data_IF_810164228887
#
_entry.id   IF_810164228887
#
_cell.length_a   1.000
_cell.length_b   1.000
_cell.length_c   1.000
_cell.angle_alpha   90.00
_cell.angle_beta   90.00
_cell.angle_gamma   90.00
#
_symmetry.space_group_name_H-M   'P 1'
#
loop_
_entity.id
_entity.type
_entity.pdbx_description
1 polymer ?
#
# COMPACT_ATOMS: atom_id res chain seq x y z
N UNK A 1 71.55 62.72 -49.07
CA UNK A 1 70.32 62.32 -49.51
C UNK A 1 70.50 60.48 -48.44
N UNK A 2 71.64 59.83 -48.99
CA UNK A 2 71.54 59.18 -47.94
C UNK A 2 71.11 58.54 -46.43
N UNK A 3 72.02 59.31 -46.25
CA UNK A 3 72.36 59.18 -44.62
C UNK A 3 70.95 59.92 -44.04
N UNK A 4 70.21 60.34 -44.80
CA UNK A 4 68.76 61.48 -44.21
C UNK A 4 68.00 60.34 -44.09
N UNK A 5 67.52 59.35 -45.39
CA UNK A 5 67.16 58.39 -45.49
C UNK A 5 67.31 56.89 -44.36
N UNK A 6 68.45 56.97 -44.38
CA UNK A 6 69.05 55.71 -43.19
C UNK A 6 68.27 56.24 -41.78
N UNK A 7 68.60 57.82 -41.83
CA UNK A 7 67.96 58.22 -40.69
C UNK A 7 66.78 58.32 -40.28
N UNK A 8 66.22 58.79 -41.54
CA UNK A 8 64.18 58.38 -41.76
C UNK A 8 63.80 56.80 -41.25
N UNK A 9 64.43 56.12 -41.80
CA UNK A 9 63.88 54.46 -41.48
C UNK A 9 64.60 53.97 -40.31
N UNK A 10 65.30 54.62 -39.61
CA UNK A 10 65.95 54.64 -38.26
C UNK A 10 65.11 54.71 -37.17
N UNK A 11 64.28 56.44 -37.69
CA UNK A 11 63.40 56.87 -36.34
C UNK A 11 61.88 56.04 -36.68
N UNK A 12 61.45 55.56 -37.90
CA UNK A 12 60.60 55.11 -38.78
C UNK A 12 60.44 53.59 -37.46
N UNK A 13 61.68 52.99 -37.51
CA UNK A 13 61.82 51.75 -37.13
C UNK A 13 61.53 51.42 -35.39
N UNK A 14 62.17 52.78 -34.81
CA UNK A 14 62.24 52.68 -33.45
C UNK A 14 60.29 53.29 -33.38
N UNK A 15 60.02 53.73 -33.82
CA UNK A 15 58.16 54.62 -33.46
C UNK A 15 57.52 53.07 -33.62
N UNK A 16 57.53 52.39 -34.47
CA UNK A 16 57.02 50.81 -34.97
C UNK A 16 57.63 50.05 -33.67
N UNK A 17 58.81 49.96 -33.18
CA UNK A 17 58.56 49.39 -32.43
C UNK A 17 58.19 49.38 -30.65
N UNK A 18 58.64 51.11 -30.51
CA UNK A 18 57.82 51.61 -29.46
C UNK A 18 55.93 51.32 -29.41
N UNK A 19 55.50 51.39 -30.80
CA UNK A 19 53.88 51.59 -30.94
C UNK A 19 53.78 49.62 -30.40
N UNK A 20 54.77 48.73 -30.82
CA UNK A 20 54.32 47.55 -31.08
C UNK A 20 54.91 46.99 -29.76
N UNK A 21 55.90 47.34 -28.72
CA UNK A 21 55.81 47.28 -27.72
C UNK A 21 54.66 47.91 -26.72
N UNK A 22 54.09 49.01 -26.74
CA UNK A 22 53.03 50.05 -26.11
C UNK A 22 52.07 48.44 -26.18
N UNK A 23 51.50 48.22 -27.47
CA UNK A 23 50.45 47.13 -28.20
C UNK A 23 50.66 45.79 -27.24
N UNK A 24 51.93 45.39 -27.07
CA UNK A 24 51.76 44.02 -26.54
C UNK A 24 51.99 44.35 -25.09
N UNK A 25 51.92 45.19 -24.60
CA UNK A 25 51.88 45.40 -23.18
C UNK A 25 50.58 46.02 -22.78
N UNK A 26 49.99 46.85 -23.47
CA UNK A 26 48.52 46.46 -23.12
C UNK A 26 47.27 45.75 -23.31
N UNK A 27 48.04 44.53 -24.10
CA UNK A 27 47.24 42.93 -24.55
C UNK A 27 47.91 41.96 -22.80
N UNK A 28 48.83 42.33 -22.79
CA UNK A 28 49.20 42.05 -21.28
C UNK A 28 48.69 42.13 -20.02
N UNK A 29 48.45 43.19 -19.77
CA UNK A 29 47.71 44.28 -18.83
C UNK A 29 46.33 43.28 -18.93
N UNK A 30 45.44 43.19 -20.30
CA UNK A 30 44.31 43.25 -20.87
C UNK A 30 43.80 41.27 -20.40
N UNK A 31 44.86 40.60 -20.90
CA UNK A 31 45.34 39.04 -20.55
C UNK A 31 45.00 39.05 -18.71
N UNK A 32 46.00 39.75 -18.13
CA UNK A 32 45.90 39.68 -16.81
C UNK A 32 44.62 40.46 -16.03
N UNK A 33 44.13 41.38 -16.29
CA UNK A 33 42.84 41.67 -15.61
C UNK A 33 41.53 40.52 -16.23
N UNK A 34 41.47 40.11 -17.28
CA UNK A 34 40.75 38.97 -17.14
C UNK A 34 40.97 37.83 -16.72
N UNK A 35 42.47 37.57 -16.70
CA UNK A 35 42.37 36.01 -15.98
C UNK A 35 41.82 36.41 -14.13
N UNK A 36 42.31 37.67 -13.23
CA UNK A 36 41.93 37.87 -11.75
C UNK A 36 40.97 37.58 -11.67
N UNK A 37 39.33 38.79 -12.97
CA UNK A 37 38.22 38.47 -12.94
C UNK A 37 37.53 36.92 -13.05
N UNK A 38 38.16 36.18 -13.74
CA UNK A 38 37.85 34.69 -14.11
C UNK A 38 38.24 33.83 -12.98
N UNK A 39 39.12 34.21 -11.93
CA UNK A 39 39.38 33.57 -11.16
C UNK A 39 37.98 33.18 -9.77
N UNK A 40 37.35 34.65 -9.86
CA UNK A 40 36.15 34.25 -9.07
C UNK A 40 34.89 33.27 -9.53
N UNK A 41 34.98 32.89 -10.57
CA UNK A 41 34.26 32.36 -11.73
C UNK A 41 34.44 31.08 -11.60
N UNK A 42 35.78 30.38 -11.44
CA UNK A 42 36.51 29.47 -11.58
C UNK A 42 36.42 28.63 -10.21
N UNK A 43 36.29 29.39 -9.36
CA UNK A 43 35.83 29.04 -7.56
C UNK A 43 34.65 29.17 -7.10
N UNK A 44 33.43 29.26 -8.41
CA UNK A 44 32.19 28.88 -8.37
C UNK A 44 31.28 29.70 -7.91
N UNK A 45 31.85 31.34 -7.47
CA UNK A 45 30.82 32.03 -7.96
C UNK A 45 30.69 32.94 -9.38
N UNK A 46 29.19 32.41 -9.48
CA UNK A 46 28.88 32.68 -10.77
C UNK A 46 27.79 33.85 -10.76
N UNK A 47 27.71 34.85 -9.95
CA UNK A 47 27.13 35.84 -9.61
C UNK A 47 28.29 37.17 -9.89
N UNK A 48 29.47 37.10 -10.83
CA UNK A 48 30.33 37.38 -10.66
C UNK A 48 30.50 37.59 -12.06
N UNK A 49 30.68 38.74 -13.37
CA UNK A 49 30.95 38.91 -14.82
C UNK A 49 32.10 39.58 -14.77
N UNK A 50 32.46 38.85 -15.95
CA UNK A 50 34.15 39.92 -16.55
C UNK A 50 33.66 40.57 -17.19
N UNK A 51 34.07 41.78 -17.62
CA UNK A 51 34.78 43.36 -17.67
C UNK A 51 34.57 43.00 -19.44
N UNK A 52 33.15 43.19 -20.31
CA UNK A 52 33.85 43.56 -21.91
C UNK A 52 34.30 44.64 -22.42
N UNK A 53 35.44 44.69 -22.61
CA UNK A 53 36.13 45.76 -23.00
C UNK A 53 36.69 45.37 -25.07
N UNK A 54 37.00 46.87 -25.75
CA UNK A 54 37.08 46.71 -27.11
C UNK A 54 38.53 45.96 -27.13
N UNK A 55 39.23 45.80 -25.92
CA UNK A 55 40.33 45.28 -26.25
C UNK A 55 40.45 43.95 -26.66
N UNK A 56 41.68 43.06 -27.41
CA UNK A 56 41.81 41.93 -27.56
C UNK A 56 40.76 40.85 -26.49
N UNK A 57 40.65 41.05 -25.54
CA UNK A 57 40.02 40.18 -24.97
C UNK A 57 38.50 40.52 -24.38
N UNK A 58 38.20 41.02 -25.15
CA UNK A 58 36.45 41.39 -25.17
C UNK A 58 35.21 39.97 -25.54
N UNK A 59 36.39 39.60 -26.74
CA UNK A 59 35.09 38.61 -27.22
C UNK A 59 35.13 37.55 -26.58
N UNK A 60 36.62 37.27 -25.90
CA UNK A 60 36.41 35.94 -24.66
C UNK A 60 36.17 36.44 -23.35
N UNK A 61 35.81 37.38 -22.69
CA UNK A 61 34.97 38.12 -21.65
C UNK A 61 33.42 38.04 -21.89
N UNK A 62 33.30 38.14 -22.92
CA UNK A 62 31.64 38.27 -23.49
C UNK A 62 31.10 36.72 -23.65
N UNK A 63 32.06 35.78 -24.37
CA UNK A 63 31.86 33.86 -24.26
C UNK A 63 31.98 33.53 -22.83
N UNK A 64 32.95 34.28 -22.24
CA UNK A 64 33.09 33.38 -20.66
C UNK A 64 31.39 33.89 -19.66
N UNK A 65 31.07 34.74 -20.12
CA UNK A 65 29.86 35.65 -19.17
C UNK A 65 28.39 34.90 -19.73
N UNK A 66 28.69 34.39 -21.44
CA UNK A 66 27.45 33.26 -22.04
C UNK A 66 27.49 31.90 -21.06
N UNK A 67 28.73 31.87 -20.81
CA UNK A 67 29.15 30.35 -20.37
C UNK A 67 28.69 30.76 -18.16
N UNK A 68 29.03 31.39 -18.05
CA UNK A 68 28.28 31.39 -17.01
C UNK A 68 26.69 31.55 -16.31
N UNK A 69 26.55 32.46 -17.64
CA UNK A 69 24.80 32.50 -17.68
C UNK A 69 24.39 31.17 -17.71
N UNK A 70 24.53 29.95 -18.60
CA UNK A 70 23.96 28.95 -18.96
C UNK A 70 24.41 28.00 -17.71
N UNK A 71 25.55 28.20 -17.03
CA UNK A 71 26.09 27.82 -15.76
C UNK A 71 24.91 27.78 -14.79
N UNK A 72 25.18 29.35 -14.55
CA UNK A 72 23.39 29.70 -13.88
C UNK A 72 22.22 29.12 -13.83
N UNK A 73 21.71 28.92 -15.16
CA UNK A 73 20.52 28.32 -15.08
C UNK A 73 20.26 27.03 -14.91
N UNK A 74 21.33 26.19 -15.45
CA UNK A 74 21.94 24.81 -15.33
C UNK A 74 21.79 24.83 -13.60
N UNK A 75 22.45 25.48 -12.58
CA UNK A 75 22.42 25.21 -11.22
C UNK A 75 21.32 25.50 -10.80
N UNK A 76 20.48 26.73 -11.09
CA UNK A 76 19.32 26.93 -11.10
C UNK A 76 18.04 25.65 -11.39
N UNK A 77 18.53 24.49 -11.99
CA UNK A 77 17.25 23.28 -12.36
C UNK A 77 17.91 22.41 -11.60
N UNK A 78 19.46 22.54 -11.19
CA UNK A 78 19.82 21.59 -10.26
C UNK A 78 18.76 21.74 -9.21
N UNK A 79 18.80 22.87 -8.21
CA UNK A 79 18.34 23.43 -7.28
C UNK A 79 16.84 23.14 -7.65
N UNK A 80 16.07 23.27 -8.06
CA UNK A 80 14.56 22.78 -8.20
C UNK A 80 14.13 21.82 -8.66
N UNK A 81 15.21 21.23 -8.95
CA UNK A 81 14.78 19.35 -8.82
C UNK A 81 15.32 19.01 -7.42
N UNK A 82 16.63 19.25 -6.78
CA UNK A 82 16.91 18.58 -5.63
C UNK A 82 15.36 19.30 -4.68
N UNK A 83 15.28 20.51 -4.62
CA UNK A 83 13.89 20.71 -3.95
C UNK A 83 12.61 20.14 -4.29
N UNK A 84 12.04 19.83 -5.58
CA UNK A 84 11.03 18.98 -5.86
C UNK A 84 11.32 17.22 -5.05
N UNK A 85 12.42 17.14 -5.24
CA UNK A 85 13.01 15.31 -4.79
C UNK A 85 13.16 15.32 -3.26
N UNK A 86 13.37 16.20 -2.47
CA UNK A 86 13.05 16.52 -1.23
C UNK A 86 11.16 16.40 -0.61
N UNK A 87 11.17 17.50 -1.11
CA UNK A 87 9.53 17.46 -1.23
C UNK A 87 8.38 16.25 -1.25
N UNK A 88 8.77 15.29 -2.41
CA UNK A 88 8.02 14.13 -2.64
C UNK A 88 9.24 13.34 -1.64
N UNK A 89 10.25 13.33 -1.31
CA UNK A 89 10.38 12.28 -0.35
C UNK A 89 9.35 12.73 0.90
N UNK A 90 9.34 13.30 1.72
CA UNK A 90 8.94 14.27 3.02
C UNK A 90 7.24 13.82 2.80
N UNK A 91 6.68 13.90 1.29
CA UNK A 91 5.28 12.96 0.81
C UNK A 91 5.35 11.54 1.14
N UNK A 92 6.05 10.52 0.36
CA UNK A 92 6.20 9.50 0.57
C UNK A 92 6.75 8.76 2.24
N UNK A 93 7.42 9.63 2.94
CA UNK A 93 7.63 9.61 3.88
C UNK A 93 6.18 9.59 4.85
N UNK A 94 5.30 10.32 4.53
CA UNK A 94 3.89 10.59 5.23
C UNK A 94 3.41 9.63 4.86
N UNK A 95 2.92 9.25 3.63
CA UNK A 95 2.16 8.15 3.13
C UNK A 95 2.47 6.89 3.59
N UNK A 96 3.89 6.61 3.97
CA UNK A 96 4.65 5.26 4.53
C UNK A 96 3.87 4.89 5.85
N UNK A 97 4.16 6.29 7.08
CA UNK A 97 3.61 6.30 8.14
C UNK A 97 2.15 6.12 8.53
N UNK A 98 1.24 6.51 7.22
CA UNK A 98 -0.40 6.10 7.41
C UNK A 98 -0.68 4.87 6.80
N UNK A 99 0.51 4.35 6.19
CA UNK A 99 0.54 2.68 5.56
C UNK A 99 0.77 2.12 6.56
N UNK A 100 1.66 2.17 7.18
CA UNK A 100 2.12 1.85 8.53
C UNK A 100 0.92 1.74 9.79
N UNK A 101 0.53 2.70 10.07
CA UNK A 101 -0.33 2.60 10.68
C UNK A 101 -1.88 1.86 10.26
N UNK A 102 -2.61 2.07 9.11
CA UNK A 102 -3.23 1.47 8.84
C UNK A 102 -3.29 -0.30 8.28
N UNK A 103 -1.80 -0.35 8.25
CA UNK A 103 -1.62 -2.11 8.49
C UNK A 103 -1.39 -2.38 9.89
N UNK A 104 -0.77 -1.95 10.25
CA UNK A 104 -1.28 -1.87 12.16
C UNK A 104 -2.51 -2.08 12.44
N UNK A 105 -3.85 -1.31 12.33
CA UNK A 105 -5.09 -1.56 12.87
C UNK A 105 -5.52 -3.03 11.55
N UNK A 106 -4.78 -3.13 10.50
CA UNK A 106 -5.33 -4.11 9.55
C UNK A 106 -5.06 -5.80 10.39
N UNK A 107 -4.11 -5.84 10.58
CA UNK A 107 -3.54 -7.09 11.75
C UNK A 107 -4.07 -7.19 12.75
N UNK A 108 -4.73 -6.07 13.77
CA UNK A 108 -5.80 -6.20 14.57
C UNK A 108 -6.68 -6.94 14.49
N UNK A 109 -7.43 -6.56 13.30
CA UNK A 109 -9.18 -6.76 12.96
C UNK A 109 -8.67 -8.24 11.62
N UNK A 110 -7.45 -8.57 11.53
CA UNK A 110 -7.43 -10.30 11.40
C UNK A 110 -7.32 -11.32 12.31
N UNK A 111 -6.58 -10.56 13.30
CA UNK A 111 -6.50 -11.40 14.98
C UNK A 111 -7.88 -11.05 15.30
N UNK A 112 -9.27 -10.27 15.47
CA UNK A 112 -10.18 -10.36 15.82
C UNK A 112 -11.48 -11.55 14.99
N UNK A 113 -11.03 -11.37 13.51
CA UNK A 113 -11.66 -12.40 12.50
C UNK A 113 -10.82 -13.14 12.82
N UNK A 114 -9.91 -13.96 13.05
CA UNK A 114 -9.66 -15.08 13.26
C UNK A 114 -10.07 -15.78 14.40
N UNK A 115 -10.29 -14.73 15.52
CA UNK A 115 -10.28 -15.22 16.92
C UNK A 115 -12.25 -15.66 16.93
N UNK A 116 -12.69 -15.07 16.08
CA UNK A 116 -14.58 -14.81 15.17
C UNK A 116 -14.69 -16.61 15.26
N UNK A 117 -13.63 -17.01 14.09
CA UNK A 117 -13.97 -17.63 13.32
C UNK A 117 -13.51 -19.18 14.36
N UNK A 118 -12.35 -19.18 14.99
CA UNK A 118 -12.51 -19.94 16.17
C UNK A 118 -13.47 -19.97 17.33
N UNK A 119 -14.32 -19.28 17.19
CA UNK A 119 -15.73 -19.42 18.40
C UNK A 119 -16.47 -19.87 17.54
N UNK A 120 -17.15 -19.87 15.95
CA UNK A 120 -17.68 -20.49 15.23
C UNK A 120 -17.30 -21.94 14.92
N UNK A 121 -16.16 -22.14 15.27
CA UNK A 121 -15.95 -23.74 14.77
C UNK A 121 -16.43 -24.24 16.05
N UNK A 122 -16.27 -23.81 17.00
CA UNK A 122 -16.15 -24.28 18.95
C UNK A 122 -18.14 -24.67 18.44
N UNK A 123 -18.34 -23.68 18.47
CA UNK A 123 -20.36 -23.37 18.06
C UNK A 123 -20.61 -24.50 17.27
N UNK A 124 -20.10 -24.66 15.82
CA UNK A 124 -20.63 -25.79 15.57
C UNK A 124 -20.31 -26.74 16.09
N UNK A 125 -19.40 -27.30 16.47
CA UNK A 125 -18.87 -28.54 17.00
C UNK A 125 -20.35 -28.96 18.43
N UNK A 126 -20.76 -27.71 18.89
CA UNK A 126 -21.92 -27.64 20.29
C UNK A 126 -22.78 -28.00 19.43
N UNK A 127 -23.41 -27.64 18.26
CA UNK A 127 -24.43 -27.50 18.05
C UNK A 127 -24.37 -28.98 16.50
N UNK A 128 -23.20 -29.95 16.55
CA UNK A 128 -22.97 -31.10 16.20
C UNK A 128 -23.52 -31.90 17.01
N UNK A 129 -22.87 -32.11 18.46
CA UNK A 129 -23.27 -32.65 19.38
C UNK A 129 -24.82 -33.20 19.54
N UNK A 130 -24.85 -31.29 19.69
CA UNK A 130 -26.58 -31.55 20.49
C UNK A 130 -27.75 -32.21 19.21
N UNK A 131 -27.30 -31.74 17.89
CA UNK A 131 -27.96 -32.68 17.49
C UNK A 131 -27.61 -33.84 17.18
N UNK A 132 -27.07 -34.59 17.17
CA UNK A 132 -26.61 -36.32 17.48
C UNK A 132 -26.98 -36.50 18.73
N UNK A 133 -27.15 -35.89 19.92
CA UNK A 133 -28.07 -36.16 21.14
C UNK A 133 -29.58 -35.94 21.11
N UNK A 134 -30.56 -34.98 19.86
CA UNK A 134 -31.73 -35.07 19.42
C UNK A 134 -31.94 -35.87 18.55
N UNK A 135 -30.43 -36.96 17.80
CA UNK A 135 -31.23 -37.69 16.95
C UNK A 135 -31.05 -39.05 17.73
N UNK A 136 -30.04 -39.11 19.27
CA UNK A 136 -30.66 -40.12 19.94
C UNK A 136 -32.30 -40.12 21.01
N UNK A 137 -32.42 -38.73 21.34
CA UNK A 137 -33.95 -38.88 22.20
C UNK A 137 -34.51 -39.43 21.10
N UNK A 138 -34.71 -38.59 20.06
CA UNK A 138 -35.80 -39.59 19.03
C UNK A 138 -36.15 -40.92 18.45
N UNK A 139 -34.98 -41.58 18.60
CA UNK A 139 -34.88 -42.86 18.37
C UNK A 139 -35.24 -43.52 19.69
N UNK A 140 -35.32 -43.34 20.43
CA UNK A 140 -35.67 -43.80 21.75
C UNK A 140 -37.33 -43.45 21.98
N UNK A 141 -37.47 -41.88 21.82
CA UNK A 141 -39.12 -41.68 21.11
C UNK A 141 -39.86 -42.51 20.62
N UNK A 142 -39.65 -43.02 19.81
CA UNK A 142 -39.48 -44.32 18.42
C UNK A 142 -39.82 -45.35 19.40
N UNK A 143 -39.01 -46.06 19.86
CA UNK A 143 -38.82 -47.44 20.50
C UNK A 143 -39.90 -47.25 21.72
N UNK A 144 -40.22 -46.11 22.81
CA UNK A 144 -41.19 -45.96 23.61
C UNK A 144 -42.48 -46.06 22.81
N UNK A 145 -42.67 -45.29 22.03
CA UNK A 145 -43.70 -45.17 21.27
C UNK A 145 -44.51 -46.73 20.40
N UNK A 146 -43.32 -47.51 19.62
CA UNK A 146 -43.62 -48.67 19.48
C UNK A 146 -44.18 -49.34 20.43
N UNK A 147 -43.58 -49.76 21.77
CA UNK A 147 -43.53 -50.79 22.68
C UNK A 147 -45.44 -50.04 23.28
N UNK A 148 -45.50 -49.12 23.55
CA UNK A 148 -46.68 -48.30 23.62
C UNK A 148 -47.76 -48.50 22.67
N UNK A 149 -47.48 -48.92 21.59
CA UNK A 149 -48.54 -49.58 20.86
C UNK A 149 -48.91 -50.89 20.58
N UNK A 150 -47.49 -51.61 20.96
CA UNK A 150 -47.51 -53.13 20.92
C UNK A 150 -48.08 -53.01 22.48
N UNK A 151 -48.69 -52.54 23.88
CA UNK A 151 -49.44 -52.64 24.98
C UNK A 151 -50.83 -52.62 24.59
N UNK A 152 -51.18 -51.40 24.01
CA UNK A 152 -52.31 -51.01 23.39
C UNK A 152 -52.98 -52.13 22.77
N UNK A 153 -52.23 -52.76 21.99
CA UNK A 153 -52.63 -53.81 21.03
C UNK A 153 -53.09 -55.31 21.87
N UNK A 154 -52.47 -55.26 22.86
CA UNK A 154 -52.54 -56.26 24.15
C UNK A 154 -53.52 -56.07 24.45
N UNK A 155 -53.87 -55.14 24.83
CA UNK A 155 -54.92 -54.62 25.38
C UNK A 155 -56.70 -54.66 25.20
N UNK A 156 -56.34 -53.98 23.86
CA UNK A 156 -57.42 -54.59 22.69
C UNK A 156 -57.65 -56.06 22.89
N UNK A 157 -57.12 -56.82 22.18
CA UNK A 157 -56.56 -58.05 22.66
C UNK A 157 -57.32 -59.34 23.96
N UNK A 158 -56.98 -58.58 25.15
CA UNK A 158 -57.59 -58.79 26.15
C UNK A 158 -59.18 -58.45 26.32
N UNK A 159 -59.46 -56.88 26.34
CA UNK A 159 -60.87 -56.64 25.83
C UNK A 159 -61.97 -57.80 25.07
N UNK A 160 -61.28 -58.03 23.94
CA UNK A 160 -62.07 -58.54 23.11
C UNK A 160 -62.87 -60.34 23.86
N UNK A 161 -61.25 -60.12 24.33
CA UNK A 161 -61.52 -62.26 25.03
C UNK A 161 -62.89 -62.25 26.18
N UNK A 162 -62.43 -60.87 27.08
CA UNK A 162 -63.36 -60.29 28.24
C UNK A 162 -65.04 -60.33 27.14
N UNK A 163 -64.99 -59.95 26.09
CA UNK A 163 -65.98 -59.78 25.94
C UNK A 163 -66.54 -60.77 25.01
N UNK A 164 -66.15 -61.92 24.21
CA UNK A 164 -66.54 -63.16 24.00
C UNK A 164 -67.10 -63.97 25.76
N UNK A 165 -66.01 -64.09 26.17
CA UNK A 165 -66.24 -64.62 28.24
C UNK A 165 -67.88 -64.44 28.11
N UNK A 166 -67.81 -62.74 28.54
CA UNK A 166 -69.37 -62.05 29.03
C UNK A 166 -70.30 -63.00 27.95
N UNK A 167 -70.32 -62.67 26.69
CA UNK A 167 -71.46 -63.38 25.81
C UNK A 167 -71.41 -64.86 26.11
N UNK A 168 -70.51 -65.50 26.63
CA UNK A 168 -70.45 -67.17 26.64
C UNK A 168 -71.25 -67.06 28.10
N UNK A 169 -70.99 -66.19 28.94
CA UNK A 169 -71.55 -66.57 30.65
C UNK A 169 -72.79 -65.97 30.47
N UNK A 170 -73.19 -64.69 29.63
CA UNK A 170 -74.48 -64.59 29.32
C UNK A 170 -75.56 -65.71 28.90
N UNK A 171 -74.97 -66.36 27.73
CA UNK A 171 -75.93 -67.67 27.07
C UNK A 171 -75.90 -68.88 28.27
N UNK A 172 -74.65 -68.48 29.03
CA UNK A 172 -75.05 -69.52 29.65
C UNK A 172 -76.48 -69.73 30.80
N UNK A 173 -76.12 -68.12 30.97
CA UNK A 173 -77.30 -67.68 32.22
C UNK A 173 -78.57 -67.61 31.81
N UNK A 174 -78.43 -67.46 30.47
CA UNK A 174 -80.08 -67.37 29.91
C UNK A 174 -80.61 -69.27 29.94
N UNK A 175 -79.72 -70.13 29.56
CA UNK A 175 -79.77 -71.12 29.38
C UNK A 175 -80.32 -71.73 30.52
N UNK A 176 -80.03 -71.22 31.83
CA UNK A 176 -80.03 -71.90 33.30
C UNK A 176 -81.35 -70.94 33.80
N UNK A 177 -81.79 -70.10 33.31
CA UNK A 177 -82.99 -69.21 33.49
C UNK A 177 -84.13 -69.78 33.06
N UNK A 178 -83.51 -70.29 31.78
CA UNK A 178 -85.00 -71.42 31.32
C UNK A 178 -85.23 -73.05 31.48
N UNK A 179 -84.23 -73.50 32.10
CA UNK A 179 -84.30 -74.56 33.02
C UNK A 179 -84.69 -74.58 34.05
N UNK A 180 -84.54 -73.32 35.11
CA UNK A 180 -85.30 -73.00 36.49
C UNK A 180 -86.77 -72.60 36.38
N UNK A 181 -86.93 -71.96 35.13
CA UNK A 181 -88.60 -72.22 34.78
C UNK A 181 -89.10 -73.15 34.36
N UNK A 182 -88.70 -74.69 33.86
CA UNK A 182 -89.17 -75.92 33.83
C UNK A 182 -89.39 -76.43 35.04
N UNK A 183 -88.48 -76.56 35.80
CA UNK A 183 -88.35 -77.15 37.18
C UNK A 183 -89.29 -76.45 38.31
N UNK A 184 -89.49 -75.14 38.39
CA UNK A 184 -90.56 -74.37 39.33
C UNK A 184 -91.95 -74.78 38.65
#
# INVERSE_FOLDING_TARGET
ERAANAERERLSAEQASEEASRINNANQAAILRLMNELQTVAEGDLTQEATVTEDITGAIADSVNYTVEELRLLVGNVQNTATRVALTTSQVESTSTELLAASTEQLREIRETGQSVLTMAERINGVSSQAQESATVARQSLQAASSGLQAVQNAIGGMNAIRDQIQETSKRIKRLGESSQEIG
#
